data_IF_005178013495
#
_entry.id   IF_005178013495
#
_cell.length_a   1.000
_cell.length_b   1.000
_cell.length_c   1.000
_cell.angle_alpha   90.00
_cell.angle_beta   90.00
_cell.angle_gamma   90.00
#
_symmetry.space_group_name_H-M   'P 1'
#
loop_
_entity.id
_entity.type
_entity.pdbx_description
1 polymer ?
#
# COMPACT_ATOMS: atom_id res chain seq x y z
N UNK A 1 7.05 -31.29 -16.24
CA UNK A 1 7.11 -29.73 -16.80
C UNK A 1 5.16 -29.73 -16.11
N UNK A 2 5.14 -28.54 -14.89
CA UNK A 2 3.87 -28.17 -15.13
C UNK A 2 3.59 -27.58 -16.09
N UNK A 3 2.63 -27.24 -17.22
CA UNK A 3 2.40 -26.64 -17.77
C UNK A 3 1.55 -25.66 -16.96
N UNK A 4 1.81 -23.72 -17.25
CA UNK A 4 1.04 -23.10 -16.77
C UNK A 4 -0.58 -22.78 -17.35
N UNK A 5 -1.58 -22.39 -16.94
CA UNK A 5 -2.86 -22.30 -17.37
C UNK A 5 -2.71 -20.83 -17.99
N UNK A 6 -3.89 -20.73 -18.64
CA UNK A 6 -3.81 -18.88 -19.66
C UNK A 6 -3.88 -18.31 -18.36
N UNK A 7 -4.65 -18.54 -17.22
CA UNK A 7 -5.25 -17.58 -16.05
C UNK A 7 -3.89 -17.26 -15.10
N UNK A 8 -3.54 -18.55 -14.74
CA UNK A 8 -1.95 -17.84 -14.10
C UNK A 8 -1.00 -17.27 -15.29
N UNK A 9 -0.58 -17.60 -16.67
CA UNK A 9 0.25 -16.59 -17.66
C UNK A 9 -0.52 -14.83 -17.25
N UNK A 10 -1.81 -14.85 -17.36
CA UNK A 10 -2.49 -13.76 -17.53
C UNK A 10 -2.37 -12.93 -15.75
N UNK A 11 -2.56 -13.58 -14.84
CA UNK A 11 -2.55 -12.92 -13.79
C UNK A 11 -0.71 -12.78 -13.25
N UNK A 12 0.17 -13.78 -13.80
CA UNK A 12 1.62 -12.90 -14.04
C UNK A 12 2.13 -11.82 -14.75
N UNK A 13 1.40 -11.87 -15.46
CA UNK A 13 1.47 -10.61 -16.59
C UNK A 13 0.97 -9.11 -15.81
N UNK A 14 -0.81 -9.08 -15.25
CA UNK A 14 -0.98 -8.13 -14.85
C UNK A 14 -0.38 -8.18 -13.56
N UNK A 15 0.01 -8.76 -12.70
CA UNK A 15 0.80 -8.86 -11.39
C UNK A 15 2.13 -7.76 -11.87
N UNK A 16 3.30 -7.88 -12.87
CA UNK A 16 4.10 -7.49 -13.71
C UNK A 16 3.66 -5.54 -13.49
N UNK A 17 2.63 -5.67 -14.36
CA UNK A 17 2.20 -4.46 -15.18
C UNK A 17 0.77 -3.85 -14.31
N UNK A 18 0.23 -4.05 -12.94
CA UNK A 18 -0.39 -3.53 -11.78
C UNK A 18 -0.30 -1.84 -12.10
N UNK A 19 0.75 -1.16 -12.50
CA UNK A 19 0.95 0.26 -12.97
C UNK A 19 -0.34 1.05 -14.46
N UNK A 20 -0.27 0.00 -15.06
CA UNK A 20 -0.97 -0.03 -16.17
C UNK A 20 -2.52 -0.38 -15.90
N UNK A 21 -3.08 -0.77 -14.58
CA UNK A 21 -4.72 -1.42 -14.84
C UNK A 21 -5.14 -0.04 -13.56
N UNK A 22 -6.10 0.62 -14.39
CA UNK A 22 -7.15 1.21 -14.02
C UNK A 22 -8.07 1.27 -13.66
N UNK A 23 -9.12 0.00 -14.52
CA UNK A 23 -10.45 0.06 -14.57
C UNK A 23 -10.46 -1.66 -14.97
N UNK A 24 -10.72 -2.37 -13.99
CA UNK A 24 -11.56 -3.66 -14.28
C UNK A 24 -12.88 -4.61 -14.48
N UNK A 25 -13.52 -3.28 -14.96
CA UNK A 25 -14.59 -3.35 -15.41
C UNK A 25 -15.46 -4.65 -14.78
N UNK A 26 -16.43 -5.55 -15.43
CA UNK A 26 -17.48 -7.12 -14.99
C UNK A 26 -16.37 -7.68 -14.56
N UNK A 27 -15.21 -7.51 -14.13
CA UNK A 27 -13.82 -8.76 -14.37
C UNK A 27 -14.07 -9.51 -12.96
N UNK A 28 -14.16 -10.58 -12.90
CA UNK A 28 -14.35 -11.57 -11.01
C UNK A 28 -13.21 -10.69 -10.59
N UNK A 29 -13.31 -10.56 -8.94
CA UNK A 29 -12.09 -10.33 -7.97
C UNK A 29 -11.22 -11.66 -8.19
N UNK A 30 -11.99 -13.00 -8.16
CA UNK A 30 -11.11 -14.23 -8.25
C UNK A 30 -10.43 -14.23 -8.90
N UNK A 31 -10.10 -13.75 -10.51
CA UNK A 31 -9.24 -13.45 -11.76
C UNK A 31 -8.23 -12.25 -10.52
N UNK A 32 -8.77 -11.45 -10.35
CA UNK A 32 -7.44 -10.35 -9.65
C UNK A 32 -7.28 -10.89 -8.72
N UNK A 33 -7.02 -11.24 -7.41
CA UNK A 33 -7.11 -11.53 -6.07
C UNK A 33 -5.70 -12.07 -6.77
N UNK A 34 -4.80 -12.92 -7.28
CA UNK A 34 -3.93 -13.28 -7.59
C UNK A 34 -2.72 -12.16 -7.95
N UNK A 35 -2.89 -11.17 -8.75
CA UNK A 35 -2.48 -10.15 -9.15
C UNK A 35 -2.22 -8.96 -7.84
N UNK A 36 -3.65 -8.75 -7.54
CA UNK A 36 -3.63 -7.86 -6.35
C UNK A 36 -2.98 -8.07 -5.12
N UNK A 37 -2.76 -8.99 -4.59
CA UNK A 37 -1.93 -9.32 -3.59
C UNK A 37 -0.44 -9.50 -3.67
N UNK A 38 0.25 -9.46 -4.98
CA UNK A 38 1.56 -8.71 -5.29
C UNK A 38 1.54 -7.11 -5.47
N UNK A 39 0.25 -6.60 -5.23
CA UNK A 39 0.54 -5.34 -5.40
C UNK A 39 1.28 -4.13 -4.14
N UNK A 40 1.59 -3.36 -4.09
CA UNK A 40 2.09 -2.39 -3.29
C UNK A 40 0.80 -1.74 -2.82
N UNK A 41 1.11 -0.84 -1.50
CA UNK A 41 -0.09 -0.24 -1.04
C UNK A 41 -1.04 0.79 -1.95
N UNK A 42 0.06 1.53 -2.19
CA UNK A 42 -0.17 2.52 -3.47
C UNK A 42 -0.57 2.16 -4.73
N UNK A 43 -0.41 1.48 -5.10
CA UNK A 43 -1.24 0.35 -6.39
C UNK A 43 -2.62 0.25 -6.21
N UNK A 44 -2.53 -0.89 -5.10
CA UNK A 44 -3.60 -1.46 -4.01
C UNK A 44 -4.81 -0.48 -4.08
N UNK A 45 -4.52 0.87 -3.67
CA UNK A 45 -5.01 2.61 -3.62
C UNK A 45 -5.37 2.25 -4.70
N UNK A 46 -4.84 2.86 -5.57
CA UNK A 46 -4.90 3.52 -6.74
C UNK A 46 -6.31 2.40 -7.42
N UNK A 47 -5.88 1.11 -7.79
CA UNK A 47 -7.24 0.55 -8.27
C UNK A 47 -8.49 0.74 -7.67
N UNK A 48 -8.28 0.71 -6.26
CA UNK A 48 -9.68 0.36 -5.22
C UNK A 48 -10.40 1.85 -5.44
N UNK A 49 -9.81 2.99 -5.64
CA UNK A 49 -9.96 4.34 -6.29
C UNK A 49 -10.71 4.23 -7.42
N UNK A 50 -10.24 4.21 -8.26
CA UNK A 50 -11.26 3.40 -9.64
C UNK A 50 -12.02 2.34 -9.66
N UNK A 51 -12.12 1.49 -8.71
CA UNK A 51 -12.53 0.21 -9.02
C UNK A 51 -13.57 0.17 -7.20
N UNK A 52 -14.16 0.78 -7.22
CA UNK A 52 -15.35 0.85 -5.85
C UNK A 52 -15.69 -0.73 -5.59
N UNK A 53 -16.09 -0.95 -6.52
CA UNK A 53 -16.97 -2.21 -6.09
C UNK A 53 -16.34 -3.61 -6.13
N UNK A 54 -14.93 -3.70 -5.54
CA UNK A 54 -13.84 -4.52 -4.86
C UNK A 54 -13.31 -3.87 -3.85
N UNK A 55 -13.50 -3.12 -3.39
CA UNK A 55 -13.22 -2.48 -2.09
C UNK A 55 -13.55 -3.44 -1.03
N UNK A 56 -14.74 -4.19 -0.50
CA UNK A 56 -14.60 -5.04 0.25
C UNK A 56 -14.04 -6.26 -0.15
N UNK A 57 -13.74 -7.13 -1.07
CA UNK A 57 -13.28 -8.19 -1.08
C UNK A 57 -11.58 -7.76 -1.27
N UNK A 58 -11.35 -6.45 -1.57
CA UNK A 58 -9.62 -5.99 -1.09
C UNK A 58 -9.04 -6.02 0.18
N UNK A 59 -10.22 -5.68 1.16
CA UNK A 59 -10.03 -5.47 2.63
C UNK A 59 -8.99 -6.32 3.32
N UNK A 60 -8.47 -7.47 3.21
CA UNK A 60 -7.75 -8.34 3.72
C UNK A 60 -6.35 -7.65 2.96
N UNK A 61 -6.42 -7.96 1.73
CA UNK A 61 -5.27 -7.49 0.96
C UNK A 61 -4.55 -6.24 1.81
N UNK A 62 -4.94 -5.36 2.81
CA UNK A 62 -4.71 -4.05 3.32
C UNK A 62 -3.58 -4.96 4.70
N UNK A 63 -3.98 -6.35 4.92
CA UNK A 63 -3.07 -6.14 6.24
C UNK A 63 -1.54 -6.98 6.54
N UNK A 64 -1.49 -7.37 5.37
CA UNK A 64 0.00 -7.47 5.00
C UNK A 64 1.24 -5.99 5.20
N UNK A 65 0.32 -4.80 4.45
CA UNK A 65 1.05 -4.00 4.12
C UNK A 65 0.69 -2.90 5.66
N UNK A 66 -0.08 -3.44 6.71
CA UNK A 66 -0.42 -3.29 7.75
C UNK A 66 1.34 -3.95 8.94
N UNK A 67 1.08 -4.87 8.59
CA UNK A 67 1.74 -5.79 9.31
C UNK A 67 2.85 -5.62 8.98
N UNK A 68 3.81 -4.54 8.10
CA UNK A 68 4.62 -3.57 7.98
C UNK A 68 5.04 -3.13 9.02
N UNK A 69 4.62 -2.30 9.70
CA UNK A 69 4.64 -1.20 10.59
C UNK A 69 4.96 -2.47 12.09
N UNK A 70 5.93 -2.28 12.61
CA UNK A 70 6.54 -3.20 13.80
C UNK A 70 5.56 -2.60 15.24
N UNK A 71 4.98 -1.70 15.23
CA UNK A 71 3.67 -1.82 16.35
C UNK A 71 2.71 -1.97 16.73
N UNK A 72 1.98 -2.00 14.90
CA UNK A 72 0.85 -2.54 14.19
C UNK A 72 0.96 -4.43 14.20
N UNK A 73 2.23 -4.85 13.65
CA UNK A 73 2.82 -6.20 13.92
C UNK A 73 2.78 -6.87 15.50
N UNK A 74 3.39 -5.81 16.47
CA UNK A 74 3.12 -6.61 17.61
C UNK A 74 2.09 -6.62 18.24
N UNK A 75 1.08 -5.32 17.99
CA UNK A 75 -0.14 -5.44 18.69
C UNK A 75 -0.90 -6.37 18.19
N UNK A 76 -0.89 -6.75 16.65
CA UNK A 76 -1.48 -7.90 15.84
C UNK A 76 -1.48 -9.22 16.92
N UNK A 77 -0.16 -9.80 16.75
CA UNK A 77 0.37 -10.69 17.42
C UNK A 77 -0.18 -11.12 19.34
N UNK A 78 -0.53 -10.01 19.34
CA UNK A 78 -0.68 -10.09 20.99
C UNK A 78 -1.86 -10.06 20.87
N UNK A 79 -2.92 -9.96 19.98
CA UNK A 79 -4.44 -10.30 20.19
C UNK A 79 -5.11 -8.95 20.62
N UNK A 80 -4.17 -7.80 19.91
CA UNK A 80 -4.74 -6.32 20.57
C UNK A 80 -5.63 -5.84 19.47
N UNK A 81 -5.63 -6.15 18.22
CA UNK A 81 -6.31 -6.01 17.06
C UNK A 81 -7.09 -6.80 16.34
N UNK A 82 -8.25 -6.76 16.38
CA UNK A 82 -9.07 -7.96 15.99
C UNK A 82 -8.89 -7.80 14.24
N UNK A 83 -9.59 -8.60 13.71
CA UNK A 83 -9.13 -9.67 12.37
C UNK A 83 -10.83 -8.78 11.66
N UNK A 84 -11.72 -8.30 12.20
CA UNK A 84 -12.71 -7.25 11.81
C UNK A 84 -12.13 -5.65 12.09
N UNK A 85 -10.73 -5.49 12.08
CA UNK A 85 -10.45 -3.80 11.68
C UNK A 85 -10.50 -3.38 10.34
N UNK A 86 -10.68 -2.08 10.39
CA UNK A 86 -10.48 -1.65 9.08
C UNK A 86 -9.28 -1.77 8.67
N UNK A 87 -9.03 -2.63 8.01
CA UNK A 87 -6.87 -2.82 7.63
C UNK A 87 -6.73 -1.33 6.90
N UNK A 88 -7.52 -1.25 5.79
CA UNK A 88 -7.65 0.23 4.40
C UNK A 88 -7.48 1.68 5.36
N UNK A 89 -8.35 1.56 6.28
CA UNK A 89 -8.09 3.03 6.66
C UNK A 89 -7.15 3.05 7.66
N UNK A 90 -6.60 1.80 8.64
CA UNK A 90 -5.70 1.96 9.63
C UNK A 90 -4.13 2.05 8.48
N UNK A 91 -4.16 1.58 7.61
CA UNK A 91 -3.11 1.85 6.75
C UNK A 91 -2.91 2.99 6.56
N UNK A 92 -3.91 3.63 5.83
CA UNK A 92 -3.95 5.20 5.34
C UNK A 92 -3.85 6.29 6.41
N UNK A 93 -4.01 6.20 7.51
CA UNK A 93 -4.19 6.90 8.34
C UNK A 93 -2.86 7.32 8.95
N UNK A 94 -2.16 5.84 8.90
CA UNK A 94 -0.30 5.50 9.62
C UNK A 94 0.43 5.79 8.23
N UNK A 95 -0.13 6.04 7.14
CA UNK A 95 0.47 6.28 5.89
C UNK A 95 0.85 7.85 5.93
N UNK A 96 -0.38 8.80 5.80
CA UNK A 96 -0.47 10.11 6.03
C UNK A 96 0.46 10.67 7.57
N UNK A 97 0.55 10.32 8.34
CA UNK A 97 1.01 10.41 9.54
C UNK A 97 2.39 10.24 9.20
N UNK A 98 2.97 9.17 8.95
CA UNK A 98 4.57 8.88 8.99
C UNK A 98 4.89 9.92 7.48
N UNK A 99 3.65 10.44 6.29
CA UNK A 99 4.58 11.44 5.72
C UNK A 99 4.41 12.61 6.24
N UNK A 100 3.49 13.36 6.81
CA UNK A 100 3.44 14.40 7.52
C UNK A 100 4.99 14.85 8.59
N UNK A 101 5.29 13.49 8.98
CA UNK A 101 6.52 13.64 10.06
C UNK A 101 7.63 13.51 9.08
N UNK A 102 7.81 13.12 8.17
CA UNK A 102 9.10 12.89 6.92
C UNK A 102 8.98 14.41 6.32
N UNK A 103 7.65 15.36 6.34
CA UNK A 103 8.14 16.62 5.51
C UNK A 103 8.74 17.67 6.65
N UNK A 104 8.01 17.27 7.88
CA UNK A 104 8.04 18.33 9.21
C UNK A 104 10.26 18.20 9.43
N UNK A 105 10.79 16.53 9.58
CA UNK A 105 11.86 16.28 9.39
C UNK A 105 12.60 16.92 8.41
N UNK A 106 12.22 17.07 7.01
CA UNK A 106 13.24 17.48 6.07
C UNK A 106 12.98 18.80 5.78
N UNK A 107 11.95 19.53 6.47
CA UNK A 107 11.96 20.93 6.19
C UNK A 107 12.79 21.56 7.22
N UNK A 108 12.86 20.80 8.19
CA UNK A 108 13.74 21.38 9.68
C UNK A 108 15.03 20.92 9.09
N UNK A 109 15.30 19.85 8.43
CA UNK A 109 17.28 19.82 7.82
C UNK A 109 17.19 21.14 6.96
N UNK A 110 16.65 20.76 6.00
CA UNK A 110 16.80 22.41 5.26
C UNK A 110 17.34 23.55 5.68
N UNK A 111 16.33 23.73 6.60
CA UNK A 111 16.31 25.19 7.52
C UNK A 111 17.39 24.90 7.85
N UNK A 112 18.35 23.93 8.47
CA UNK A 112 19.58 23.92 9.22
C UNK A 112 20.94 24.19 8.36
N UNK A 113 20.36 23.54 7.32
CA UNK A 113 21.46 23.85 6.20
C UNK A 113 21.79 25.28 5.51
N UNK A 114 20.73 25.48 5.25
CA UNK A 114 20.40 26.91 5.01
C UNK A 114 20.85 27.99 5.69
N UNK A 115 20.48 27.94 7.91
CA UNK A 115 21.87 28.22 8.36
C UNK A 115 23.11 28.47 8.47
N UNK A 116 23.83 27.02 8.24
CA UNK A 116 24.95 26.86 7.94
C UNK A 116 25.63 27.29 6.91
N UNK A 117 24.83 27.77 6.05
CA UNK A 117 25.69 27.88 4.49
C UNK A 117 25.11 29.63 4.90
N UNK A 118 24.41 30.33 5.20
CA UNK A 118 24.70 31.62 5.83
C UNK A 118 25.72 31.70 6.78
N UNK A 119 25.97 31.16 7.71
CA UNK A 119 27.21 31.59 8.15
C UNK A 119 28.65 31.27 7.89
N UNK A 120 28.67 30.36 6.89
CA UNK A 120 29.89 30.54 6.01
C UNK A 120 30.31 31.65 4.94
N UNK A 121 29.35 32.43 4.58
CA UNK A 121 29.32 33.64 3.73
C UNK A 121 29.57 34.75 4.21
N UNK A 122 30.32 34.56 5.90
CA UNK A 122 30.01 35.87 6.02
C UNK A 122 31.66 35.41 7.17
#
# INVERSE_FOLDING_TARGET
MPTKSLVEICQGIIGKHLDALYELGDTPFRLMEAPLKRATAQQLYRIEKCNPHITEETQDLWIPHCLSFRDIRIAYEAGNVSHDTNWREMYLDRHEENQRKRQLIGAKIKSHYNQIQNEKEF
#
